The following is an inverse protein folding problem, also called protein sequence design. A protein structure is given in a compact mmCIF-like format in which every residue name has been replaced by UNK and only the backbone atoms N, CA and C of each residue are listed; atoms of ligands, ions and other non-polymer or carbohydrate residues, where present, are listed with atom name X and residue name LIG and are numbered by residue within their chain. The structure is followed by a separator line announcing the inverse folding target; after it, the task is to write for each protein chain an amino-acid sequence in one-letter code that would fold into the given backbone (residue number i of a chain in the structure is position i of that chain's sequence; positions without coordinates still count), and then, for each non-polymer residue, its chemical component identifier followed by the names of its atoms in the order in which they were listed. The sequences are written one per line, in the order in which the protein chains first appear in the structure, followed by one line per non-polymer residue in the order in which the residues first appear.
data_IF_570688676364
#
_entry.id   IF_570688676364
#
_cell.length_a   1.000
_cell.length_b   1.000
_cell.length_c   1.000
_cell.angle_alpha   90.00
_cell.angle_beta   90.00
_cell.angle_gamma   90.00
#
_symmetry.space_group_name_H-M   'P 1'
#
loop_
_entity.id
_entity.type
_entity.pdbx_description
1 polymer ?
#
# COMPACT_ATOMS: atom_id res chain seq x y z
N UNK A 1 -9.14 -13.48 4.32
CA UNK A 1 -9.49 -12.37 4.19
C UNK A 1 -7.60 -11.66 3.29
N UNK A 2 -6.93 -11.89 3.59
CA UNK A 2 -5.96 -11.46 3.28
C UNK A 2 -4.91 -11.45 1.79
N UNK A 3 -5.31 -12.72 1.44
CA UNK A 3 -5.69 -13.10 0.10
C UNK A 3 -6.47 -12.45 -0.93
N UNK A 4 -7.81 -11.96 -0.80
CA UNK A 4 -8.53 -11.52 -1.40
C UNK A 4 -8.53 -9.81 -1.63
N UNK A 5 -7.21 -9.45 -1.05
CA UNK A 5 -7.26 -7.49 -1.05
C UNK A 5 -6.13 -7.77 -1.76
N UNK A 6 -4.68 -8.84 -1.57
CA UNK A 6 -3.87 -8.59 -2.39
C UNK A 6 -4.34 -9.19 -3.51
N UNK A 7 -5.22 -10.09 -4.18
CA UNK A 7 -5.71 -11.05 -5.46
C UNK A 7 -6.70 -9.97 -5.84
N UNK A 8 -7.23 -8.50 -4.91
CA UNK A 8 -8.09 -7.48 -5.56
C UNK A 8 -7.15 -6.46 -6.69
N UNK A 9 -5.97 -7.14 -5.98
CA UNK A 9 -4.58 -5.72 -6.87
C UNK A 9 -4.28 -6.38 -8.51
N UNK A 10 -4.11 -7.71 -8.74
CA UNK A 10 -3.96 -8.30 -9.29
C UNK A 10 -5.25 -8.24 -10.82
N UNK A 11 -6.21 -8.85 -10.63
CA UNK A 11 -7.36 -8.86 -11.14
C UNK A 11 -8.03 -7.60 -11.49
N UNK A 12 -7.25 -6.54 -11.81
CA UNK A 12 -7.18 -5.10 -12.37
C UNK A 12 -6.90 -5.37 -13.57
N UNK A 13 -6.76 -5.76 -14.23
CA UNK A 13 -6.42 -5.51 -15.75
C UNK A 13 -7.39 -4.26 -16.49
N UNK A 14 -7.60 -3.09 -16.06
CA UNK A 14 -7.89 -1.95 -16.42
C UNK A 14 -5.96 -1.72 -17.49
N UNK A 15 -6.14 -1.80 -19.20
CA UNK A 15 -5.38 -1.71 -19.61
C UNK A 15 -4.63 -0.26 -19.88
N UNK A 16 -5.72 0.86 -19.29
CA UNK A 16 -5.44 2.14 -19.30
C UNK A 16 -4.52 2.49 -18.39
N UNK A 17 -3.15 3.01 -18.90
CA UNK A 17 -3.01 3.82 -17.61
C UNK A 17 -3.72 4.80 -16.27
N UNK A 18 -4.29 5.51 -16.86
CA UNK A 18 -4.98 6.43 -16.76
C UNK A 18 -6.18 6.06 -15.49
N UNK A 19 -6.66 5.46 -15.53
CA UNK A 19 -7.74 4.24 -15.06
C UNK A 19 -7.35 4.06 -13.97
N UNK A 20 -5.93 3.37 -13.49
CA UNK A 20 -4.90 2.08 -13.01
C UNK A 20 -4.48 3.55 -11.77
N UNK A 21 -4.33 4.83 -12.72
CA UNK A 21 -3.78 5.64 -11.79
C UNK A 21 -4.85 6.53 -10.76
N UNK A 22 -5.75 6.62 -11.67
CA UNK A 22 -7.14 7.66 -10.58
C UNK A 22 -7.22 6.22 -9.34
N UNK A 23 -7.70 4.76 -9.78
CA UNK A 23 -7.92 3.96 -8.79
C UNK A 23 -6.98 3.88 -7.53
N UNK A 24 -5.51 3.52 -7.70
CA UNK A 24 -4.74 3.68 -6.75
C UNK A 24 -4.45 5.01 -6.16
N UNK A 25 -4.65 5.82 -6.45
CA UNK A 25 -4.97 7.41 -6.02
C UNK A 25 -6.12 7.42 -4.97
N UNK A 26 -7.18 7.19 -5.17
CA UNK A 26 -8.63 6.39 -4.66
C UNK A 26 -7.88 5.60 -3.15
N UNK A 27 -7.43 4.83 -3.52
CA UNK A 27 -7.05 3.77 -2.61
C UNK A 27 -6.34 4.38 -1.59
N UNK A 28 -5.06 5.09 -1.85
CA UNK A 28 -4.04 5.99 -1.16
C UNK A 28 -4.87 7.15 -0.39
N UNK A 29 -5.58 7.95 -0.98
CA UNK A 29 -6.19 8.50 -0.21
C UNK A 29 -7.63 8.29 1.16
N UNK A 30 -7.99 6.79 0.72
CA UNK A 30 -8.65 6.45 1.64
C UNK A 30 -7.48 5.69 2.94
N UNK A 31 -5.91 5.21 2.13
CA UNK A 31 -5.27 4.56 2.62
C UNK A 31 -5.11 5.88 3.99
N UNK A 32 -4.71 6.51 3.46
CA UNK A 32 -4.18 8.22 4.26
C UNK A 32 -4.98 9.31 4.24
N UNK A 33 -4.38 10.05 3.21
CA UNK A 33 -4.59 11.25 2.70
C UNK A 33 -5.04 11.95 1.18
N UNK A 34 -5.65 12.45 0.91
CA UNK A 34 -5.55 12.98 -0.36
C UNK A 34 -4.51 13.34 -1.19
N UNK A 35 -3.62 14.44 0.04
CA UNK A 35 -2.12 14.92 -0.14
C UNK A 35 -1.09 14.00 -0.44
N UNK A 36 -1.28 12.73 0.56
CA UNK A 36 -0.22 12.08 0.05
C UNK A 36 -0.99 10.70 -0.90
N UNK A 37 -2.00 10.86 -1.71
CA UNK A 37 -2.40 10.47 -2.90
C UNK A 37 -1.89 11.73 -3.66
N UNK A 38 -2.18 12.57 -3.92
CA UNK A 38 -1.67 13.35 -4.73
C UNK A 38 0.07 13.40 -5.42
N UNK A 39 0.93 13.25 -4.30
CA UNK A 39 2.31 12.66 -4.25
C UNK A 39 2.59 11.35 -5.64
N UNK A 40 1.39 10.34 -5.69
CA UNK A 40 1.70 9.20 -5.92
C UNK A 40 0.85 9.86 -7.63
N UNK A 41 -0.35 10.24 -7.74
CA UNK A 41 -1.08 10.51 -8.89
C UNK A 41 0.16 11.57 -9.96
N UNK A 42 0.57 12.24 -9.45
CA UNK A 42 0.84 13.60 -10.13
C UNK A 42 2.84 12.83 -10.52
N UNK A 43 3.50 12.00 -9.56
CA UNK A 43 4.36 11.30 -10.46
C UNK A 43 4.59 10.47 -11.30
N UNK A 44 2.98 9.52 -10.89
CA UNK A 44 3.18 8.93 -12.62
C UNK A 44 2.51 9.33 -13.43
N UNK A 45 1.31 10.94 -13.39
CA UNK A 45 1.19 11.34 -14.49
C UNK A 45 1.93 11.75 -15.72
N UNK A 46 3.61 12.20 -14.61
CA UNK A 46 4.71 12.70 -15.13
C UNK A 46 5.38 11.90 -15.91
N UNK A 47 5.10 10.80 -15.43
CA UNK A 47 6.19 9.54 -16.06
C UNK A 47 5.17 9.31 -17.63
N UNK A 48 4.01 9.08 -17.45
CA UNK A 48 2.94 8.95 -18.90
C UNK A 48 3.20 9.80 -19.68
N UNK A 49 2.99 10.85 -19.28
CA UNK A 49 3.42 12.19 -20.52
C UNK A 49 4.73 12.18 -20.87
N UNK A 50 5.64 11.70 -19.90
CA UNK A 50 7.00 11.69 -20.71
C UNK A 50 6.93 10.46 -21.36
N UNK A 51 6.66 9.25 -21.30
CA UNK A 51 6.61 8.46 -22.31
C UNK A 51 5.79 8.23 -23.62
N UNK A 52 4.53 8.88 -23.30
CA UNK A 52 3.80 9.28 -24.52
C UNK A 52 4.19 10.24 -25.44
N UNK A 53 5.37 11.23 -24.75
CA UNK A 53 5.97 12.02 -25.74
C UNK A 53 6.97 11.14 -26.58
N UNK A 54 7.98 10.52 -26.27
CA UNK A 54 8.68 9.69 -26.67
C UNK A 54 8.12 8.46 -27.43
N UNK A 55 7.14 8.12 -27.20
CA UNK A 55 6.47 6.59 -27.95
C UNK A 55 5.27 6.94 -28.98
N UNK A 56 4.55 7.67 -28.68
CA UNK A 56 3.53 8.16 -29.09
C UNK A 56 2.29 7.27 -28.86
N UNK A 57 0.82 7.15 -29.32
CA UNK A 57 -0.07 6.90 -28.91
C UNK A 57 -0.40 5.40 -28.89
N UNK A 58 0.69 4.87 -29.98
CA UNK A 58 0.71 3.24 -30.16
C UNK A 58 1.13 2.13 -29.61
N UNK A 59 1.90 2.71 -28.00
CA UNK A 59 2.65 2.11 -27.07
C UNK A 59 2.21 1.61 -26.24
N UNK A 60 2.72 0.16 -25.49
CA UNK A 60 1.93 -0.20 -24.37
C UNK A 60 1.91 0.13 -22.65
N UNK A 61 2.60 1.10 -23.18
CA UNK A 61 3.06 2.34 -21.53
C UNK A 61 3.58 1.24 -20.49
N UNK A 62 4.06 0.25 -20.27
CA UNK A 62 4.34 -1.25 -19.48
C UNK A 62 5.41 -0.38 -18.49
N UNK A 63 6.10 0.76 -18.48
CA UNK A 63 7.19 1.63 -17.80
C UNK A 63 5.99 2.08 -16.63
N UNK A 64 5.59 2.97 -16.97
CA UNK A 64 4.38 3.45 -16.40
C UNK A 64 3.08 2.44 -15.68
N UNK A 65 2.85 1.48 -16.39
CA UNK A 65 2.21 0.40 -15.92
C UNK A 65 2.60 0.11 -14.53
N UNK A 66 3.85 -0.57 -14.84
CA UNK A 66 4.92 -1.51 -13.80
C UNK A 66 5.41 0.09 -12.48
N UNK A 67 5.42 1.20 -13.08
CA UNK A 67 6.07 2.32 -12.16
C UNK A 67 4.72 2.33 -10.96
N UNK A 68 3.34 2.89 -11.80
CA UNK A 68 2.08 2.92 -11.36
C UNK A 68 1.96 1.78 -9.78
N UNK A 69 2.08 0.88 -10.33
CA UNK A 69 1.87 -0.56 -9.02
C UNK A 69 2.83 -0.84 -8.32
N UNK A 70 4.33 -0.36 -8.39
CA UNK A 70 5.58 -0.51 -7.84
C UNK A 70 5.11 0.22 -6.26
N UNK A 71 5.23 2.01 -7.25
CA UNK A 71 4.90 2.80 -6.25
C UNK A 71 3.77 2.80 -5.44
N UNK A 72 2.54 1.95 -5.74
CA UNK A 72 1.22 2.04 -5.11
C UNK A 72 1.68 1.24 -3.95
N UNK A 73 1.88 -0.29 -3.93
CA UNK A 73 2.50 -1.12 -3.14
C UNK A 73 3.79 -0.32 -2.15
N UNK A 74 4.38 0.09 -2.39
CA UNK A 74 5.53 0.96 -1.29
C UNK A 74 4.78 1.62 -0.42
N UNK A 75 3.89 2.51 -1.64
CA UNK A 75 3.04 3.84 -0.45
C UNK A 75 2.23 3.25 0.19
N UNK A 76 1.62 2.24 0.03
CA UNK A 76 0.09 1.29 0.82
C UNK A 76 1.06 0.14 1.78
N UNK A 77 2.35 0.47 2.50
CA UNK A 77 2.27 -0.62 3.50
C UNK A 77 1.73 -0.89 4.57
N UNK A 78 1.49 -2.29 4.93
CA UNK A 78 0.34 -2.73 5.99
C UNK A 78 0.90 -2.56 7.26
N UNK A 79 0.56 -1.23 7.41
CA UNK A 79 0.50 -0.47 9.22
C UNK A 79 -0.93 -0.85 10.11
N UNK A 80 -0.75 -0.83 11.19
CA UNK A 80 -1.85 -1.25 12.38
C UNK A 80 -3.02 -0.26 12.28
N UNK A 81 -2.72 0.66 11.39
CA UNK A 81 -4.03 1.58 11.16
C UNK A 81 -4.81 1.39 9.67
N UNK A 82 -3.77 0.49 8.62
CA UNK A 82 -4.48 -0.04 7.70
C UNK A 82 -4.85 -1.24 8.05
N UNK A 83 -4.32 -2.33 8.66
CA UNK A 83 -4.75 -3.42 9.42
C UNK A 83 -6.36 -3.04 10.10
N UNK A 84 -6.31 -1.89 11.26
CA UNK A 84 -7.95 -1.78 11.65
C UNK A 84 -8.93 -0.95 11.02
N UNK A 85 -8.27 -0.14 9.90
CA UNK A 85 -8.93 0.38 8.39
C UNK A 85 -9.95 -1.10 7.86
N UNK A 86 -9.20 -1.97 7.16
CA UNK A 86 -9.62 -2.63 6.29
C UNK A 86 -10.51 -3.58 7.42
N UNK A 87 -10.36 -4.31 8.66
CA UNK A 87 -11.38 -4.99 9.49
C UNK A 87 -12.60 -4.15 9.89
N UNK A 88 -12.76 -2.89 9.85
CA UNK A 88 -13.55 -1.93 10.20
C UNK A 88 -14.33 -1.36 8.64
N UNK A 89 -13.88 -1.32 7.23
CA UNK A 89 -15.07 -0.95 6.35
C UNK A 89 -15.12 -2.46 5.38
N UNK A 90 -16.57 -1.86 4.92
CA UNK A 90 -16.99 -3.07 3.03
C UNK A 90 -17.42 -4.11 3.86
N UNK A 91 -17.70 -4.91 3.36
CA UNK A 91 -18.72 -6.59 4.01
C UNK A 91 -18.10 -7.22 4.86
N UNK A 92 -16.44 -6.90 5.76
CA UNK A 92 -16.09 -7.40 6.74
C UNK A 92 -17.23 -6.68 7.90
N UNK A 93 -17.10 -4.90 7.59
CA UNK A 93 -17.49 -5.00 8.93
C UNK A 93 -19.17 -4.74 8.58
N UNK A 94 -20.24 -5.11 7.81
CA UNK A 94 -21.47 -5.14 7.53
C UNK A 94 -21.70 -6.58 8.25
N UNK A 95 -20.90 -7.47 8.18
CA UNK A 95 -20.94 -8.71 8.67
C UNK A 95 -20.61 -9.00 10.27
N UNK A 96 -19.77 -7.91 10.79
CA UNK A 96 -19.71 -7.99 12.30
C UNK A 96 -20.81 -7.65 12.72
N UNK A 97 -21.69 -6.50 12.55
CA UNK A 97 -22.92 -6.22 13.29
C UNK A 97 -24.29 -7.23 13.19
N UNK A 98 -24.03 -8.35 12.14
CA UNK A 98 -24.87 -9.40 12.19
C UNK A 98 -24.82 -10.22 13.48
N UNK A 99 -25.72 -10.19 14.57
CA UNK A 99 -26.15 -10.84 15.98
C UNK A 99 -25.65 -11.95 16.28
N UNK A 100 -25.51 -12.96 14.96
CA UNK A 100 -24.88 -14.40 15.01
C UNK A 100 -23.81 -14.35 15.39
N UNK A 101 -22.85 -13.34 14.26
CA UNK A 101 -21.70 -13.72 14.04
C UNK A 101 -20.86 -12.72 15.10
N UNK A 102 -21.21 -11.68 15.51
CA UNK A 102 -20.19 -10.90 16.95
C UNK A 102 -20.26 -11.52 17.86
N UNK A 103 -21.14 -12.67 18.13
CA UNK A 103 -20.60 -13.77 19.56
C UNK A 103 -19.16 -14.38 19.70
N UNK A 104 -19.22 -14.70 18.41
CA UNK A 104 -18.38 -15.71 17.68
C UNK A 104 -16.62 -15.38 16.89
N UNK A 105 -16.46 -14.33 17.09
CA UNK A 105 -15.28 -13.65 16.16
C UNK A 105 -14.28 -13.81 17.35
N UNK A 106 -13.21 -14.26 16.78
CA UNK A 106 -11.76 -14.37 17.41
C UNK A 106 -10.87 -13.19 16.73
N UNK A 107 -9.99 -12.87 16.99
CA UNK A 107 -8.50 -11.91 16.34
C UNK A 107 -7.37 -12.43 16.72
N UNK A 108 -6.68 -12.93 16.09
CA UNK A 108 -5.57 -13.44 16.45
C UNK A 108 -4.16 -12.28 15.67
N UNK A 109 -3.72 -11.39 16.23
CA UNK A 109 -2.81 -10.51 16.06
C UNK A 109 -1.24 -10.59 16.90
N UNK A 110 -0.51 -9.83 16.25
CA UNK A 110 0.86 -10.06 16.78
C UNK A 110 1.26 -8.82 17.08
N UNK A 111 0.22 -7.93 17.88
CA UNK A 111 1.37 -6.31 18.39
C UNK A 111 2.53 -6.39 18.29
N UNK A 112 3.05 -5.57 17.57
CA UNK A 112 4.90 -5.14 17.86
C UNK A 112 4.94 -4.73 19.21
N UNK A 113 4.09 -3.75 19.52
CA UNK A 113 4.25 -3.23 20.63
C UNK A 113 4.47 -4.22 22.22
N UNK A 114 4.35 -5.47 21.98
CA UNK A 114 3.53 -6.17 23.20
C UNK A 114 4.69 -7.06 23.32
N UNK A 115 5.96 -7.09 22.15
CA UNK A 115 6.96 -7.94 21.29
C UNK A 115 7.22 -9.03 21.98
N UNK A 116 6.13 -9.62 22.09
CA UNK A 116 6.08 -11.30 22.39
C UNK A 116 6.22 -12.02 21.65
N UNK A 117 8.19 -12.53 21.43
CA UNK A 117 8.24 -14.00 20.83
C UNK A 117 7.76 -15.11 20.91
N UNK A 118 7.72 -16.22 20.17
CA UNK A 118 7.91 -17.46 20.30
C UNK A 118 9.29 -17.68 20.41
N UNK A 119 9.42 -18.53 21.51
CA UNK A 119 10.65 -19.00 22.12
C UNK A 119 11.56 -19.92 21.12
N UNK A 120 10.87 -20.54 20.26
CA UNK A 120 11.36 -21.65 18.99
C UNK A 120 11.62 -20.97 18.01
N UNK A 121 10.82 -20.14 17.80
CA UNK A 121 11.34 -20.04 16.06
C UNK A 121 11.28 -18.42 16.30
N UNK A 122 11.52 -17.62 17.43
CA UNK A 122 12.04 -16.14 17.33
C UNK A 122 10.87 -14.98 16.60
N UNK A 123 9.49 -15.18 16.17
CA UNK A 123 8.72 -14.81 15.80
C UNK A 123 7.54 -13.96 16.31
N UNK A 124 6.94 -12.99 16.26
CA UNK A 124 5.73 -12.66 17.37
C UNK A 124 4.70 -13.52 17.14
N UNK A 125 4.71 -13.80 18.61
CA UNK A 125 3.54 -14.83 18.94
C UNK A 125 1.94 -14.15 18.38
N UNK A 126 1.17 -14.86 18.04
CA UNK A 126 0.13 -14.30 17.80
C UNK A 126 -0.86 -14.30 19.18
N UNK A 127 -1.62 -13.66 19.58
CA UNK A 127 -2.56 -13.57 20.32
C UNK A 127 -4.22 -13.29 20.68
N UNK A 128 -4.74 -14.16 20.81
CA UNK A 128 -6.07 -14.16 20.74
C UNK A 128 -6.97 -13.24 21.46
N UNK A 129 -7.88 -12.31 20.78
CA UNK A 129 -8.81 -11.23 21.23
C UNK A 129 -10.21 -11.36 21.25
N UNK A 130 -10.76 -11.14 21.96
CA UNK A 130 -12.28 -10.92 21.36
C UNK A 130 -12.89 -9.90 20.09
N UNK A 131 -14.32 -10.63 20.26
CA UNK A 131 -15.14 -9.30 19.74
C UNK A 131 -14.87 -7.85 19.92
N UNK A 132 -14.52 -7.53 20.93
CA UNK A 132 -14.49 -6.52 21.62
C UNK A 132 -13.49 -5.70 20.91
N UNK A 133 -12.34 -6.13 20.27
CA UNK A 133 -11.09 -5.93 19.29
C UNK A 133 -11.51 -5.07 18.43
N UNK A 134 -13.10 -5.04 17.59
CA UNK A 134 -13.40 -4.42 16.88
C UNK A 134 -13.51 -3.25 16.99
N UNK A 135 -13.79 -2.71 17.76
CA UNK A 135 -13.85 -1.29 18.54
C UNK A 135 -12.57 -0.39 18.39
N UNK A 136 -11.39 -1.31 19.44
CA UNK A 136 -10.32 -0.72 19.19
C UNK A 136 -10.21 -0.25 18.04
N UNK A 137 -10.10 -1.49 16.45
CA UNK A 137 -10.07 -1.14 15.61
C UNK A 137 -10.48 0.22 14.92
N UNK A 138 -11.75 0.15 15.19
CA UNK A 138 -13.12 1.39 14.82
C UNK A 138 -12.38 3.01 15.39
N UNK A 139 -11.25 3.10 16.43
CA UNK A 139 -10.73 3.79 16.62
C UNK A 139 -9.65 4.28 16.11
N UNK A 140 -8.72 3.01 15.93
CA UNK A 140 -7.19 2.84 15.32
C UNK A 140 -7.81 3.80 14.24
N UNK A 141 -8.54 2.90 13.12
CA UNK A 141 -8.75 3.64 11.64
C UNK A 141 -9.09 4.83 11.58
N UNK A 142 -9.18 5.57 13.16
CA UNK A 142 -10.07 7.09 12.68
C UNK A 142 -8.46 7.67 12.62
N UNK A 143 -7.39 7.09 13.50
CA UNK A 143 -6.26 7.87 13.82
C UNK A 143 -4.96 7.61 12.75
N UNK A 144 -5.57 7.54 11.81
CA UNK A 144 -4.50 7.07 10.57
C UNK A 144 -3.67 8.37 10.18
N UNK A 145 -4.28 9.55 10.65
CA UNK A 145 -3.82 10.95 10.52
C UNK A 145 -2.64 11.03 11.39
N UNK A 146 -2.46 10.30 12.11
CA UNK A 146 -0.90 10.13 13.30
C UNK A 146 0.07 9.68 12.31
N UNK A 147 -0.11 8.61 11.16
CA UNK A 147 0.97 8.02 10.68
C UNK A 147 1.98 9.56 9.64
N UNK A 148 3.26 9.09 10.03
CA UNK A 148 4.14 9.99 9.63
C UNK A 148 4.53 11.13 10.95
N UNK A 149 3.61 11.21 11.84
CA UNK A 149 3.89 12.26 12.85
C UNK A 149 4.35 11.99 13.93
N UNK A 150 5.09 12.50 14.82
CA UNK A 150 5.77 12.63 16.17
C UNK A 150 4.89 11.31 17.27
N UNK A 151 3.48 11.54 16.97
CA UNK A 151 2.45 10.70 17.34
C UNK A 151 2.35 9.74 16.82
N UNK A 152 3.27 9.19 16.03
CA UNK A 152 2.99 7.82 15.46
C UNK A 152 3.71 6.84 16.09
N UNK A 153 3.12 6.22 17.13
CA UNK A 153 3.53 4.92 17.95
C UNK A 153 3.91 3.86 16.96
N UNK A 154 3.21 3.70 16.02
CA UNK A 154 3.36 2.08 15.24
C UNK A 154 4.98 2.57 14.05
N UNK A 155 4.97 3.65 13.09
CA UNK A 155 5.69 4.55 12.88
C UNK A 155 7.23 4.41 13.36
N UNK A 156 7.63 4.06 14.56
CA UNK A 156 8.86 4.50 14.69
C UNK A 156 9.47 2.42 15.21
N UNK A 157 8.82 2.04 15.07
CA UNK A 157 9.77 0.61 14.74
C UNK A 157 10.54 0.38 13.34
N UNK A 158 11.47 -0.14 13.78
CA UNK A 158 12.99 -0.31 12.82
C UNK A 158 12.12 -0.87 11.03
N UNK A 159 10.83 -2.22 11.20
CA UNK A 159 10.40 -2.08 9.83
C UNK A 159 9.82 -1.11 9.39
N UNK A 160 9.06 -0.09 10.16
CA UNK A 160 7.86 0.59 9.75
C UNK A 160 8.95 1.84 9.04
N UNK A 161 10.15 2.32 9.36
CA UNK A 161 10.92 3.05 8.88
C UNK A 161 11.93 2.76 7.62
N UNK A 162 12.03 1.54 7.34
CA UNK A 162 12.57 0.81 6.27
C UNK A 162 11.23 1.11 5.06
N UNK A 163 9.90 1.05 5.32
CA UNK A 163 8.71 0.60 4.40
C UNK A 163 8.83 2.41 4.05
N UNK A 164 9.03 3.28 4.92
CA UNK A 164 8.92 4.97 4.81
C UNK A 164 9.99 4.78 3.79
N UNK A 165 11.13 4.82 4.35
CA UNK A 165 12.49 5.12 3.84
C UNK A 165 12.19 4.33 1.90
N UNK A 166 11.78 3.51 1.84
CA UNK A 166 11.47 2.36 0.42
C UNK A 166 10.36 3.12 -0.18
N UNK A 167 9.36 3.71 0.20
CA UNK A 167 8.07 4.73 -0.41
C UNK A 167 8.91 5.82 -0.75
N UNK A 168 9.84 6.60 -0.52
CA UNK A 168 10.50 7.81 -0.65
C UNK A 168 11.56 7.66 -1.37
N UNK A 169 12.29 6.31 -1.21
CA UNK A 169 13.22 6.29 -2.58
C UNK A 169 12.56 5.66 -4.04
N UNK A 170 11.80 4.43 -4.14
CA UNK A 170 11.00 4.84 -4.81
C UNK A 170 10.70 6.03 -5.55
N UNK A 171 9.69 7.27 -5.25
CA UNK A 171 9.77 8.46 -6.24
C UNK A 171 10.90 8.99 -6.47
N UNK A 172 12.24 8.95 -5.54
CA UNK A 172 12.92 9.46 -6.08
C UNK A 172 13.38 9.14 -7.19
N UNK A 173 13.47 7.46 -7.19
CA UNK A 173 13.70 6.76 -8.85
C UNK A 173 13.04 7.25 -9.80
N UNK A 174 11.65 7.00 -9.55
CA UNK A 174 11.02 7.45 -10.67
C UNK A 174 10.80 8.91 -11.32
N UNK A 175 11.43 10.02 -9.94
CA UNK A 175 11.92 11.01 -10.55
C UNK A 175 12.97 11.44 -11.65
N UNK A 176 14.16 10.24 -10.94
CA UNK A 176 15.25 10.11 -11.78
C UNK A 176 15.22 9.58 -13.13
N UNK A 177 13.97 8.67 -13.57
CA UNK A 177 13.40 7.72 -14.51
C UNK A 177 13.06 9.34 -15.30
N UNK A 178 12.24 9.66 -14.74
CA UNK A 178 11.33 10.90 -15.93
C UNK A 178 12.34 11.92 -16.15
N UNK A 179 13.33 12.24 -15.68
CA UNK A 179 14.58 13.15 -16.02
C UNK A 179 15.23 13.17 -17.06
N UNK A 180 15.80 11.45 -16.64
CA UNK A 180 16.53 10.75 -18.21
C UNK A 180 16.09 9.58 -18.96
N UNK A 181 15.05 9.43 -18.87
CA UNK A 181 14.79 8.90 -20.19
C UNK A 181 14.55 8.91 -21.58
N UNK A 182 15.26 7.93 -22.17
CA UNK A 182 15.04 8.60 -23.60
C UNK A 182 14.68 6.62 -24.22
N UNK A 183 14.91 6.96 -25.50
CA UNK A 183 14.49 5.43 -26.73
C UNK A 183 15.57 4.59 -26.22
N UNK A 184 16.82 5.22 -25.99
CA UNK A 184 17.55 4.16 -25.78
C UNK A 184 18.07 3.63 -24.77
N UNK A 185 17.48 4.19 -23.33
CA UNK A 185 17.45 3.64 -21.94
C UNK A 185 16.38 3.07 -21.38
N UNK A 186 15.14 3.07 -22.27
CA UNK A 186 13.97 2.57 -21.95
C UNK A 186 13.65 1.22 -21.48
N UNK A 187 14.44 0.39 -22.13
CA UNK A 187 14.71 -1.36 -21.45
C UNK A 187 15.04 -1.24 -20.06
N UNK A 188 16.10 -0.50 -19.78
CA UNK A 188 17.01 -0.51 -18.83
C UNK A 188 16.20 0.17 -17.41
N UNK A 189 15.51 1.24 -17.68
CA UNK A 189 14.53 1.65 -17.12
C UNK A 189 13.20 0.76 -16.71
N UNK A 190 12.78 0.03 -17.61
CA UNK A 190 11.84 -1.04 -17.42
C UNK A 190 12.35 -1.84 -16.42
N UNK A 191 13.45 -2.21 -17.13
CA UNK A 191 13.98 -3.62 -15.74
C UNK A 191 14.33 -3.37 -14.70
N UNK A 192 14.69 -2.32 -14.39
CA UNK A 192 15.20 -1.46 -12.73
C UNK A 192 13.38 -1.50 -12.15
N UNK A 193 12.57 -1.04 -13.11
CA UNK A 193 11.37 -1.17 -11.93
C UNK A 193 10.69 -2.69 -12.14
N UNK A 194 10.95 -3.54 -13.13
CA UNK A 194 10.33 -4.98 -12.71
C UNK A 194 11.25 -5.74 -11.74
N UNK A 195 12.43 -5.36 -11.63
CA UNK A 195 13.39 -6.05 -10.43
C UNK A 195 12.82 -5.39 -8.98
N UNK A 196 12.51 -4.21 -8.95
CA UNK A 196 11.94 -3.33 -8.32
C UNK A 196 10.51 -4.09 -7.52
N UNK A 197 9.60 -4.73 -8.16
CA UNK A 197 8.03 -5.06 -8.65
C UNK A 197 8.26 -6.88 -7.76
N UNK A 198 9.04 -7.12 -8.43
CA UNK A 198 9.66 -8.80 -7.68
C UNK A 198 10.40 -8.76 -6.10
N UNK A 199 10.58 -7.55 -5.31
CA UNK A 199 11.44 -7.34 -4.21
C UNK A 199 9.84 -8.08 -3.06
N UNK A 200 10.11 -9.31 -2.56
CA UNK A 200 8.90 -9.54 -1.57
C UNK A 200 9.53 -9.10 -0.60
#
# INVERSE_FOLDING_TARGET
VFKKAGLLVEKLSDDDPKVKIKKFHNILSDYQDDKYAKKYSETIEKLYAKERLLFKNKFDFSLTKNSALMLFRFMRYKDEYEVARLHTSGEFANSFFNKNIKKNINFYLAPPLLNIRDKNTGHLKKIKFGSWMFYVFKLLSKLKFLRGTKFDFFGQTNERKKEVALAEKSLLTIDIIIKNISRTNYNMCEDLINAALNIK
#
